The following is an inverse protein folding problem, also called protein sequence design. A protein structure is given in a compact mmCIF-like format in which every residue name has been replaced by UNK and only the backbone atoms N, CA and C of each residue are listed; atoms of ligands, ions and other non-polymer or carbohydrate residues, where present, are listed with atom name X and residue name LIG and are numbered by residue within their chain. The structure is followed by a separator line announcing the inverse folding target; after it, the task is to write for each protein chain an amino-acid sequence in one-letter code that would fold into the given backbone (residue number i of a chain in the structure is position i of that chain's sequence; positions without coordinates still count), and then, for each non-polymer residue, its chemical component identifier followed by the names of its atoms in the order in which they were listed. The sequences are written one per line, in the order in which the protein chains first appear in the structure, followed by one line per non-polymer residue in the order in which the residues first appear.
data_IF_006888592876
#
_entry.id   IF_006888592876
#
_cell.length_a   1.000
_cell.length_b   1.000
_cell.length_c   1.000
_cell.angle_alpha   90.00
_cell.angle_beta   90.00
_cell.angle_gamma   90.00
#
_symmetry.space_group_name_H-M   'P 1'
#
loop_
_entity.id
_entity.type
_entity.pdbx_description
1 polymer ?
#
# COMPACT_ATOMS: atom_id res chain seq x y z
N UNK A 1 40.51 21.23 63.67
CA UNK A 1 39.82 21.10 64.83
C UNK A 1 38.06 20.77 65.17
N UNK A 2 37.95 19.97 64.85
CA UNK A 2 36.93 19.48 65.81
C UNK A 2 35.76 19.62 65.65
N UNK A 3 34.22 18.61 65.34
CA UNK A 3 34.55 17.00 66.35
C UNK A 3 33.14 16.69 65.74
N UNK A 4 33.07 15.15 65.37
CA UNK A 4 32.24 14.51 65.60
C UNK A 4 31.43 14.06 66.66
N UNK A 5 30.11 13.15 66.16
CA UNK A 5 28.94 12.97 67.29
C UNK A 5 27.83 13.86 67.40
N UNK A 6 26.80 12.99 67.29
CA UNK A 6 26.44 11.21 67.74
C UNK A 6 25.02 11.11 66.89
N UNK A 7 24.95 9.96 66.57
CA UNK A 7 23.93 8.77 67.12
C UNK A 7 23.16 9.20 67.70
N UNK A 8 21.53 8.26 67.22
CA UNK A 8 20.71 7.07 66.55
C UNK A 8 19.59 7.64 66.13
N UNK A 9 18.69 6.25 65.54
CA UNK A 9 17.45 6.54 65.47
C UNK A 9 17.21 5.66 64.29
N UNK A 10 17.42 4.58 63.98
CA UNK A 10 16.33 3.76 63.27
C UNK A 10 14.74 3.01 63.99
N UNK A 11 13.68 3.55 63.03
CA UNK A 11 12.71 3.03 63.30
C UNK A 11 11.95 2.73 61.89
N UNK A 12 11.86 1.75 61.55
CA UNK A 12 11.34 0.48 60.78
C UNK A 12 9.77 1.13 61.05
N UNK A 13 8.95 1.90 59.58
CA UNK A 13 7.20 1.86 60.00
C UNK A 13 7.09 0.94 58.38
N UNK A 14 6.55 0.14 58.12
CA UNK A 14 5.37 -0.07 57.15
C UNK A 14 4.37 0.83 56.67
N UNK A 15 4.10 1.59 56.11
CA UNK A 15 2.96 2.33 55.71
C UNK A 15 2.34 2.43 54.45
N UNK A 16 1.28 2.45 54.43
CA UNK A 16 0.68 1.56 52.90
C UNK A 16 0.72 2.44 51.57
N UNK A 17 0.77 1.32 51.04
CA UNK A 17 1.12 2.31 49.05
C UNK A 17 -0.15 2.90 49.01
N UNK A 18 -0.10 3.88 48.32
CA UNK A 18 -0.98 5.03 47.76
C UNK A 18 -1.62 4.74 46.58
N UNK A 19 -2.78 4.48 46.08
CA UNK A 19 -3.18 4.24 45.07
C UNK A 19 -3.60 5.62 44.32
N UNK A 20 -3.16 5.34 42.46
CA UNK A 20 -3.64 6.09 41.96
C UNK A 20 -4.93 7.33 42.01
N UNK A 21 -4.54 8.41 41.61
CA UNK A 21 -5.14 9.44 41.26
C UNK A 21 -4.78 10.57 40.33
N UNK A 22 -5.83 10.32 38.98
CA UNK A 22 -5.94 11.59 37.63
C UNK A 22 -5.19 12.75 37.71
N UNK A 23 -4.27 13.07 36.96
CA UNK A 23 -4.44 14.14 35.76
C UNK A 23 -5.02 14.39 34.96
N UNK A 24 -6.36 14.62 34.19
CA UNK A 24 -6.35 14.33 32.97
C UNK A 24 -5.77 15.51 32.24
N UNK A 25 -5.20 15.17 31.42
CA UNK A 25 -5.01 16.48 30.06
C UNK A 25 -5.30 15.44 29.05
N UNK A 26 -6.77 15.96 28.54
CA UNK A 26 -7.30 16.15 27.61
C UNK A 26 -6.09 16.88 26.41
N UNK A 27 -5.30 15.64 25.96
CA UNK A 27 -4.83 16.52 24.15
C UNK A 27 -5.72 15.17 23.48
N UNK A 28 -6.25 15.57 22.26
CA UNK A 28 -6.96 15.33 21.13
C UNK A 28 -6.00 14.22 20.34
N UNK A 29 -6.76 13.12 20.58
CA UNK A 29 -6.27 11.86 20.22
C UNK A 29 -5.98 11.85 18.41
N UNK A 30 -5.11 12.42 17.87
CA UNK A 30 -4.71 11.77 16.39
C UNK A 30 -4.98 10.20 16.39
N UNK A 31 -5.84 9.57 15.35
CA UNK A 31 -6.06 8.40 15.19
C UNK A 31 -4.87 8.16 14.90
N UNK A 32 -3.99 6.62 15.12
CA UNK A 32 -3.41 6.23 14.79
C UNK A 32 -3.44 6.34 12.99
N UNK A 33 -1.77 6.51 12.20
CA UNK A 33 -2.24 6.20 10.80
C UNK A 33 -2.48 4.74 10.07
N UNK A 34 -3.85 4.28 10.32
CA UNK A 34 -4.30 3.09 10.28
C UNK A 34 -3.78 2.35 8.94
N UNK A 35 -3.60 1.40 8.62
CA UNK A 35 -3.39 0.69 7.74
C UNK A 35 -4.47 0.09 6.98
N UNK A 36 -5.30 0.26 6.02
CA UNK A 36 -6.71 -0.53 5.24
C UNK A 36 -6.41 -1.37 4.77
N UNK A 37 -6.73 -2.37 4.32
CA UNK A 37 -7.40 -3.89 3.77
C UNK A 37 -8.00 -3.47 3.23
N UNK A 38 -7.84 -3.70 1.69
CA UNK A 38 -9.09 -3.55 0.75
C UNK A 38 -9.45 -4.74 0.26
N UNK A 39 -10.92 -4.10 0.35
CA UNK A 39 -12.35 -5.31 0.36
C UNK A 39 -12.48 -6.35 -0.58
N UNK A 40 -11.66 -5.83 -1.92
CA UNK A 40 -12.14 -6.28 -3.16
C UNK A 40 -10.48 -7.43 -3.41
N UNK A 41 -9.30 -7.00 -3.14
CA UNK A 41 -7.79 -7.38 -2.91
C UNK A 41 -7.19 -8.13 -1.88
N UNK A 42 -7.59 -9.02 -1.25
CA UNK A 42 -7.50 -9.64 -0.20
C UNK A 42 -7.48 -11.03 -0.31
N UNK A 43 -6.69 -12.27 -0.63
CA UNK A 43 -6.47 -13.09 -0.73
C UNK A 43 -5.64 -13.73 0.56
N UNK A 44 -6.71 -14.78 1.28
CA UNK A 44 -6.35 -15.18 2.33
C UNK A 44 -5.04 -15.88 2.84
N UNK A 45 -5.11 -16.78 1.55
CA UNK A 45 -4.10 -17.19 0.98
C UNK A 45 -2.75 -16.71 0.21
N UNK A 46 -3.12 -15.23 0.32
CA UNK A 46 -2.12 -14.28 -0.35
C UNK A 46 -1.09 -14.64 0.07
N UNK A 47 0.21 -14.38 -0.70
CA UNK A 47 1.60 -14.39 -0.66
C UNK A 47 2.65 -13.25 -1.06
N UNK A 48 1.75 -12.33 -0.87
CA UNK A 48 2.96 -10.91 -0.68
C UNK A 48 1.57 -9.71 -0.26
N UNK A 49 2.11 -9.16 0.13
CA UNK A 49 0.88 -7.79 0.50
C UNK A 49 1.44 -6.64 -0.23
N UNK A 50 0.68 -5.76 -1.00
CA UNK A 50 1.19 -4.74 -1.17
C UNK A 50 0.43 -3.24 -0.89
N UNK A 51 1.42 -2.53 -0.32
CA UNK A 51 1.06 -1.44 0.35
C UNK A 51 1.29 -0.12 -0.82
N UNK A 52 0.28 0.73 -0.45
CA UNK A 52 0.12 1.89 -1.49
C UNK A 52 -0.48 2.79 -0.48
N UNK A 53 0.17 4.20 -0.16
CA UNK A 53 -0.07 4.76 0.99
C UNK A 53 -0.10 4.18 1.68
N UNK A 54 -2.07 4.26 2.55
CA UNK A 54 -2.89 3.65 3.82
C UNK A 54 -3.18 2.44 3.33
N UNK A 55 -3.04 1.85 1.83
CA UNK A 55 -4.17 0.62 1.21
C UNK A 55 -3.09 -0.52 1.00
N UNK A 56 -4.02 -1.44 1.72
CA UNK A 56 -2.93 -2.80 1.45
C UNK A 56 -3.93 -3.98 1.04
N UNK A 57 -3.05 -4.74 0.10
CA UNK A 57 -3.66 -5.36 -0.69
C UNK A 57 -3.05 -7.04 -0.86
N UNK A 58 -3.71 -7.94 -0.39
CA UNK A 58 -3.07 -9.28 -0.28
C UNK A 58 -2.93 -9.90 -1.41
N UNK A 59 -2.04 -10.22 -2.38
CA UNK A 59 -2.15 -10.87 -3.55
C UNK A 59 -0.97 -11.87 -3.82
N UNK A 60 -0.87 -12.37 -5.23
CA UNK A 60 -0.44 -13.51 -5.25
C UNK A 60 1.13 -13.16 -6.07
N UNK A 61 2.23 -13.25 -5.33
CA UNK A 61 3.89 -12.77 -6.11
C UNK A 61 3.81 -13.81 -7.57
N UNK A 62 3.03 -14.86 -7.59
CA UNK A 62 3.28 -15.62 -8.86
C UNK A 62 2.63 -14.92 -9.93
N UNK A 63 1.48 -14.26 -9.55
CA UNK A 63 0.64 -13.76 -10.92
C UNK A 63 1.76 -12.47 -11.63
N UNK A 64 2.75 -11.50 -10.15
CA UNK A 64 3.00 -10.72 -10.47
C UNK A 64 4.28 -10.52 -10.68
N UNK A 65 5.06 -11.33 -10.73
CA UNK A 65 6.22 -11.96 -11.43
C UNK A 65 6.26 -12.50 -13.12
N UNK A 66 4.95 -13.37 -12.98
CA UNK A 66 4.70 -13.83 -14.31
C UNK A 66 4.92 -12.15 -15.80
N UNK A 67 4.18 -11.15 -14.61
CA UNK A 67 3.55 -10.33 -16.04
C UNK A 67 4.37 -8.99 -15.87
N UNK A 68 5.18 -9.19 -14.68
CA UNK A 68 6.40 -7.68 -14.56
C UNK A 68 7.70 -8.21 -14.44
N UNK A 69 8.83 -7.81 -15.10
CA UNK A 69 10.08 -7.65 -14.92
C UNK A 69 10.53 -7.06 -13.48
N UNK A 70 9.84 -5.67 -13.39
CA UNK A 70 10.48 -4.95 -12.41
C UNK A 70 9.88 -5.94 -10.63
N UNK A 71 8.22 -6.19 -10.99
CA UNK A 71 8.16 -7.36 -9.61
C UNK A 71 8.89 -8.44 -9.32
N UNK A 72 9.53 -9.15 -10.89
CA UNK A 72 10.66 -10.06 -10.94
C UNK A 72 11.70 -10.10 -10.00
N UNK A 73 12.19 -8.96 -10.58
CA UNK A 73 13.45 -8.42 -10.01
C UNK A 73 13.50 -8.07 -8.71
N UNK A 74 12.83 -7.63 -8.03
CA UNK A 74 12.07 -6.77 -6.71
C UNK A 74 12.04 -8.15 -5.34
N UNK A 75 11.44 -9.17 -6.23
CA UNK A 75 11.04 -10.49 -5.38
C UNK A 75 12.91 -11.61 -5.39
N UNK A 76 13.18 -11.39 -6.44
CA UNK A 76 14.48 -12.23 -6.71
C UNK A 76 15.81 -12.17 -6.10
N UNK A 77 15.38 -10.61 -5.47
CA UNK A 77 16.42 -10.17 -4.85
C UNK A 77 16.54 -10.25 -3.49
N UNK A 78 17.50 -11.09 -2.47
CA UNK A 78 17.68 -11.38 -1.70
C UNK A 78 17.33 -10.65 -0.53
N UNK A 79 16.28 -10.70 -0.07
CA UNK A 79 15.76 -9.22 1.16
C UNK A 79 16.25 -9.63 2.49
N UNK A 80 16.21 -8.50 2.73
CA UNK A 80 17.00 -8.48 4.14
C UNK A 80 16.75 -9.27 5.19
N UNK A 81 17.05 -9.59 6.05
CA UNK A 81 16.69 -10.31 6.94
C UNK A 81 15.68 -10.16 7.79
N UNK A 82 15.48 -8.48 7.60
CA UNK A 82 14.90 -7.73 8.34
C UNK A 82 13.29 -7.20 7.39
N UNK A 83 13.03 -7.51 6.42
CA UNK A 83 11.98 -7.45 4.91
C UNK A 83 11.06 -7.23 5.94
N UNK A 84 10.27 -6.28 5.73
CA UNK A 84 8.98 -5.88 6.91
C UNK A 84 7.83 -7.08 6.35
N UNK A 85 7.18 -7.82 7.35
CA UNK A 85 6.13 -8.65 6.79
C UNK A 85 4.81 -7.68 7.60
N UNK A 86 3.33 -8.33 7.24
CA UNK A 86 2.46 -8.27 7.26
C UNK A 86 1.66 -9.24 7.34
N UNK A 87 1.33 -9.49 8.64
CA UNK A 87 0.54 -10.86 8.93
C UNK A 87 1.05 -12.28 8.41
N UNK A 88 2.93 -12.10 8.86
CA UNK A 88 3.56 -13.03 8.33
C UNK A 88 4.10 -13.08 7.46
N UNK A 89 3.13 -12.46 6.21
CA UNK A 89 3.37 -12.49 4.72
C UNK A 89 4.61 -10.94 4.22
N UNK A 90 5.67 -11.05 3.33
CA UNK A 90 6.17 -10.57 2.69
C UNK A 90 5.31 -8.68 2.40
N UNK A 91 5.64 -8.12 3.07
CA UNK A 91 5.15 -6.85 2.54
C UNK A 91 6.12 -5.54 1.53
N UNK A 92 5.61 -4.85 0.73
CA UNK A 92 5.97 -4.18 -0.28
C UNK A 92 4.91 -2.82 -0.37
N UNK A 93 6.13 -2.15 -0.35
CA UNK A 93 5.66 -1.24 -0.15
C UNK A 93 5.85 0.11 -2.24
N UNK A 94 4.82 0.33 -2.06
CA UNK A 94 5.36 1.04 -3.59
C UNK A 94 4.79 2.80 -3.12
N UNK A 95 5.44 3.82 -3.75
CA UNK A 95 4.52 5.00 -4.42
C UNK A 95 3.40 5.34 -5.14
N UNK A 96 3.22 4.39 -5.50
CA UNK A 96 1.89 4.19 -6.76
C UNK A 96 0.56 4.94 -5.94
N UNK A 97 -0.59 5.64 -6.60
CA UNK A 97 -1.71 5.80 -6.16
C UNK A 97 -2.46 4.61 -5.89
N UNK A 98 -3.36 4.42 -4.53
CA UNK A 98 -4.21 3.74 -3.86
C UNK A 98 -5.15 2.73 -5.24
N UNK A 99 -5.45 3.53 -5.63
CA UNK A 99 -6.68 3.54 -6.93
C UNK A 99 -6.23 3.04 -8.20
N UNK A 100 -5.01 3.52 -8.26
CA UNK A 100 -4.59 2.92 -9.87
C UNK A 100 -3.66 1.39 -9.66
N UNK A 101 -3.12 1.61 -8.60
CA UNK A 101 -2.33 0.21 -8.25
C UNK A 101 -3.93 -1.04 -7.68
N UNK A 102 -4.73 -0.73 -7.07
CA UNK A 102 -6.07 -1.38 -6.81
C UNK A 102 -6.27 -1.96 -8.59
N UNK A 103 -6.67 -0.84 -9.48
CA UNK A 103 -6.78 -1.31 -10.75
C UNK A 103 -5.64 -2.01 -11.54
N UNK A 104 -4.77 -1.96 -11.43
CA UNK A 104 -3.75 -2.44 -12.22
C UNK A 104 -3.92 -3.90 -11.53
N UNK A 105 -3.90 -4.08 -10.26
CA UNK A 105 -3.95 -5.81 -9.37
C UNK A 105 -5.06 -6.25 -9.64
N UNK A 106 -6.44 -5.50 -9.14
CA UNK A 106 -7.72 -6.31 -10.46
C UNK A 106 -7.49 -7.06 -11.67
N UNK A 107 -6.96 -5.59 -12.66
CA UNK A 107 -6.77 -6.48 -13.88
C UNK A 107 -5.87 -7.60 -14.39
N UNK A 108 -4.62 -7.77 -13.01
CA UNK A 108 -3.95 -8.77 -12.88
C UNK A 108 -4.28 -10.21 -12.69
N UNK A 109 -5.07 -10.04 -12.04
CA UNK A 109 -6.04 -11.36 -11.21
C UNK A 109 -7.31 -11.85 -11.93
N UNK A 110 -7.98 -11.11 -12.58
CA UNK A 110 -8.88 -11.15 -13.75
C UNK A 110 -8.74 -11.36 -15.00
N UNK A 111 -7.33 -11.31 -15.58
CA UNK A 111 -6.73 -10.78 -16.40
C UNK A 111 -7.34 -12.35 -17.30
N UNK A 112 -7.01 -13.65 -16.52
CA UNK A 112 -7.08 -14.93 -17.54
C UNK A 112 -8.11 -14.93 -17.91
N UNK A 113 -9.38 -14.21 -17.58
CA UNK A 113 -10.62 -14.49 -17.90
C UNK A 113 -11.34 -13.60 -19.07
N UNK A 114 -10.06 -12.91 -19.74
CA UNK A 114 -10.52 -11.62 -21.01
C UNK A 114 -12.24 -11.16 -20.93
N UNK A 115 -12.34 -11.09 -19.94
CA UNK A 115 -14.02 -10.38 -19.35
C UNK A 115 -13.58 -9.26 -20.10
N UNK A 116 -14.43 -8.52 -20.88
CA UNK A 116 -14.78 -7.14 -21.40
C UNK A 116 -14.55 -6.42 -20.26
N UNK A 117 -13.26 -5.22 -20.15
CA UNK A 117 -13.66 -4.54 -19.74
C UNK A 117 -14.29 -3.08 -20.45
N UNK A 118 -15.50 -3.49 -19.77
CA UNK A 118 -16.80 -2.47 -19.34
C UNK A 118 -15.80 -1.08 -19.65
N UNK A 119 -16.31 -0.18 -20.69
CA UNK A 119 -15.54 0.56 -21.10
C UNK A 119 -14.61 1.35 -19.80
N UNK A 120 -13.22 1.45 -19.59
CA UNK A 120 -12.66 1.67 -18.70
C UNK A 120 -12.61 3.36 -18.79
N UNK A 121 -13.14 4.66 -17.70
CA UNK A 121 -12.84 5.83 -17.99
C UNK A 121 -11.58 6.21 -18.50
N UNK A 122 -11.37 6.99 -19.26
CA UNK A 122 -10.52 7.49 -20.19
C UNK A 122 -9.18 7.83 -18.93
N UNK A 123 -9.36 8.16 -18.06
CA UNK A 123 -8.43 8.18 -16.87
C UNK A 123 -7.77 7.06 -16.53
N UNK A 124 -8.67 6.19 -16.26
CA UNK A 124 -8.39 4.67 -15.75
C UNK A 124 -7.62 3.97 -16.48
N UNK A 125 -7.59 4.38 -18.10
CA UNK A 125 -7.01 3.49 -19.05
C UNK A 125 -5.29 4.16 -19.10
N UNK A 126 -5.11 5.45 -18.68
CA UNK A 126 -4.13 6.27 -18.78
C UNK A 126 -3.68 5.52 -17.46
N UNK A 127 -3.65 5.91 -16.52
CA UNK A 127 -3.39 4.83 -15.06
C UNK A 127 -2.97 3.70 -15.70
N UNK A 128 -3.23 3.15 -15.90
CA UNK A 128 -3.31 1.93 -16.21
C UNK A 128 -2.11 1.62 -17.07
N UNK A 129 -2.52 2.65 -18.17
CA UNK A 129 -0.95 2.98 -19.08
C UNK A 129 0.50 3.14 -18.65
N UNK A 130 0.25 4.11 -17.83
CA UNK A 130 1.22 4.37 -16.62
C UNK A 130 2.05 3.27 -16.05
N UNK A 131 1.14 3.03 -15.19
CA UNK A 131 1.99 2.09 -14.43
C UNK A 131 2.12 0.17 -14.81
N UNK A 132 1.80 0.04 -16.69
CA UNK A 132 2.13 -0.98 -17.11
C UNK A 132 3.51 -0.61 -17.65
N UNK A 133 4.12 0.89 -18.08
CA UNK A 133 5.19 1.07 -18.14
C UNK A 133 5.92 1.28 -16.84
N UNK A 134 5.78 1.66 -15.81
CA UNK A 134 6.90 1.60 -15.05
C UNK A 134 6.95 0.02 -14.33
N UNK A 135 5.93 -0.96 -14.46
CA UNK A 135 6.12 -1.80 -14.08
C UNK A 135 6.63 -2.91 -15.27
N UNK A 136 6.95 -2.16 -16.33
CA UNK A 136 7.58 -2.85 -17.45
C UNK A 136 6.48 -4.15 -17.86
N UNK A 137 5.34 -4.13 -18.26
CA UNK A 137 4.37 -4.80 -18.68
C UNK A 137 3.84 -4.83 -19.38
N UNK A 138 4.75 -4.63 -21.18
CA UNK A 138 4.82 -4.31 -22.42
C UNK A 138 3.58 -4.56 -23.22
N UNK A 139 3.22 -6.22 -22.95
CA UNK A 139 2.11 -6.83 -23.48
C UNK A 139 0.76 -6.10 -22.83
N UNK A 140 0.76 -6.11 -21.82
CA UNK A 140 -0.49 -5.25 -21.20
C UNK A 140 -0.65 -3.58 -21.34
N UNK A 141 0.36 -3.07 -21.15
CA UNK A 141 0.72 -1.82 -21.86
C UNK A 141 0.28 -1.77 -23.63
N UNK A 142 0.32 -2.57 -23.98
CA UNK A 142 0.36 -2.65 -25.65
C UNK A 142 -1.30 -3.09 -25.77
N UNK A 143 -1.85 -3.84 -25.10
CA UNK A 143 -3.26 -3.71 -24.77
C UNK A 143 -3.95 -2.52 -24.39
N UNK A 144 -3.67 -1.90 -23.45
CA UNK A 144 -4.71 -0.69 -22.62
C UNK A 144 -4.49 0.27 -23.84
N UNK A 145 -3.55 0.64 -24.45
CA UNK A 145 -3.20 1.82 -25.48
C UNK A 145 -3.49 1.56 -26.56
N UNK A 146 -3.78 0.30 -26.85
CA UNK A 146 -5.50 -0.15 -28.14
C UNK A 146 -6.29 0.04 -28.04
N UNK A 147 -6.87 -0.30 -26.45
CA UNK A 147 -7.98 -0.32 -26.42
C UNK A 147 -9.03 1.40 -26.43
N UNK A 148 -7.48 1.92 -25.55
CA UNK A 148 -7.70 3.88 -25.31
C UNK A 148 -8.07 4.17 -26.83
N UNK A 149 -7.53 3.85 -28.10
CA UNK A 149 -6.67 4.28 -28.96
C UNK A 149 -8.53 3.82 -30.06
N UNK A 150 -8.96 2.62 -29.92
CA UNK A 150 -10.24 2.32 -30.17
C UNK A 150 -11.50 3.24 -29.66
N UNK A 151 -11.63 3.01 -28.29
CA UNK A 151 -12.67 3.55 -27.72
C UNK A 151 -12.65 5.25 -27.67
N UNK A 152 -12.01 5.99 -27.98
CA UNK A 152 -11.35 7.53 -28.23
C UNK A 152 -11.69 7.89 -29.83
N UNK A 153 -11.16 6.79 -30.40
CA UNK A 153 -11.11 7.17 -32.05
C UNK A 153 -9.99 8.11 -32.03
N UNK A 154 -9.22 7.65 -31.19
CA UNK A 154 -7.52 8.92 -31.27
C UNK A 154 -6.86 8.43 -32.17
N UNK A 155 -7.42 9.16 -33.80
CA UNK A 155 -6.40 8.61 -34.32
C UNK A 155 -6.32 10.06 -35.35
N UNK A 156 -6.08 11.28 -34.06
CA UNK A 156 -5.70 12.90 -34.77
C UNK A 156 -6.19 13.72 -33.59
N UNK A 157 -5.12 14.55 -33.71
CA UNK A 157 -4.25 15.56 -32.17
C UNK A 157 -6.14 16.49 -31.76
N UNK A 158 -6.70 16.85 -32.85
CA UNK A 158 -8.16 17.39 -32.45
C UNK A 158 -8.94 16.69 -32.19
N UNK A 159 -9.19 15.20 -31.88
CA UNK A 159 -9.85 14.56 -31.45
C UNK A 159 -9.79 14.41 -29.72
N UNK A 160 -8.20 14.76 -29.26
CA UNK A 160 -7.78 14.97 -28.13
C UNK A 160 -8.43 15.87 -27.27
N UNK A 161 -8.06 17.63 -27.87
CA UNK A 161 -9.10 18.66 -27.57
C UNK A 161 -10.41 19.22 -27.53
N UNK A 162 -10.86 17.86 -28.26
CA UNK A 162 -12.41 18.31 -28.18
C UNK A 162 -12.94 17.25 -26.90
N UNK A 163 -12.79 16.22 -26.86
CA UNK A 163 -12.74 15.25 -25.30
C UNK A 163 -12.23 16.04 -24.00
N UNK A 164 -10.88 16.94 -23.86
CA UNK A 164 -10.57 17.34 -22.91
C UNK A 164 -12.02 18.74 -22.40
N UNK A 165 -12.25 19.09 -23.08
CA UNK A 165 -13.58 20.46 -22.91
C UNK A 165 -14.35 19.92 -22.58
N UNK A 166 -15.01 18.65 -21.98
CA UNK A 166 -16.15 18.40 -21.42
C UNK A 166 -16.08 17.92 -19.96
N UNK A 167 -14.83 18.49 -19.30
CA UNK A 167 -14.86 18.45 -17.93
C UNK A 167 -15.27 19.91 -17.10
#
# INVERSE_FOLDING_TARGET
MSTFDARVGFKTQRGPIPQVQSSNSTTTAAVPDELVRSSELWYDDGTVVMQAGRTLFRVYYGILQEQSQVFKHMFQNPQPTDAPLYDGVPLVQVEDSPSDLKLLLKILHQWKFRCDLTPLPFKDCVALALLCDKYCMDDMKSWALTTVKKMYRLSTFEDFVASSSHV
#
